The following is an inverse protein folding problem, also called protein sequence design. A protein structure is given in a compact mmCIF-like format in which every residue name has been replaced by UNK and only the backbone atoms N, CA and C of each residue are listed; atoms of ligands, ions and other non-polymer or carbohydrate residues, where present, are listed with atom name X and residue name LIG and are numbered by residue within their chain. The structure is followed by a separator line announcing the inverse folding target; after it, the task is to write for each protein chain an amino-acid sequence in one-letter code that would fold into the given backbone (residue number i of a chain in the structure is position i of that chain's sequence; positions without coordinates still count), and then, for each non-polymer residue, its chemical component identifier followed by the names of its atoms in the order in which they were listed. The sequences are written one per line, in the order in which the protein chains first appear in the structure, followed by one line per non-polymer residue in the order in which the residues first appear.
data_IF_455195583742
#
_entry.id   IF_455195583742
#
_cell.length_a   1.000
_cell.length_b   1.000
_cell.length_c   1.000
_cell.angle_alpha   90.00
_cell.angle_beta   90.00
_cell.angle_gamma   90.00
#
_symmetry.space_group_name_H-M   'P 1'
#
loop_
_entity.id
_entity.type
_entity.pdbx_description
1 polymer ?
#
# COMPACT_ATOMS: atom_id res chain seq x y z
N UNK A 1 -22.86 2.04 -28.13
CA UNK A 1 -21.50 1.29 -27.09
C UNK A 1 -21.66 1.24 -25.75
N UNK A 2 -21.50 -0.21 -25.45
CA UNK A 2 -21.63 -0.75 -24.48
C UNK A 2 -20.88 -0.21 -22.92
N UNK A 3 -21.79 0.63 -22.65
CA UNK A 3 -21.04 0.74 -21.03
C UNK A 3 -20.84 -0.03 -20.11
N UNK A 4 -19.68 -0.26 -20.52
CA UNK A 4 -19.04 -1.72 -19.79
C UNK A 4 -17.20 -0.76 -19.45
N UNK A 5 -16.66 -1.61 -18.39
CA UNK A 5 -14.73 -1.61 -17.92
C UNK A 5 -14.18 -1.89 -18.81
N UNK A 6 -12.61 -1.09 -19.14
CA UNK A 6 -12.02 -2.01 -19.71
C UNK A 6 -11.48 -2.52 -18.91
N UNK A 7 -10.96 -3.45 -19.01
CA UNK A 7 -10.48 -5.14 -18.38
C UNK A 7 -8.99 -4.21 -18.21
N UNK A 8 -8.19 -4.17 -19.50
CA UNK A 8 -6.93 -3.66 -19.82
C UNK A 8 -6.08 -2.77 -18.64
N UNK A 9 -7.27 -1.96 -18.90
CA UNK A 9 -7.05 -0.46 -18.32
C UNK A 9 -7.46 -0.44 -16.62
N UNK A 10 -7.99 -1.78 -16.09
CA UNK A 10 -7.99 -2.10 -14.95
C UNK A 10 -6.91 -2.89 -13.96
N UNK A 11 -6.65 -3.59 -15.01
CA UNK A 11 -5.53 -4.52 -14.57
C UNK A 11 -4.03 -3.62 -14.32
N UNK A 12 -3.78 -2.33 -15.09
CA UNK A 12 -2.92 -1.22 -14.77
C UNK A 12 -3.09 -0.58 -13.88
N UNK A 13 -4.60 -0.11 -13.80
CA UNK A 13 -4.54 0.55 -12.02
C UNK A 13 -4.45 -0.27 -11.00
N UNK A 14 -4.53 -1.81 -11.32
CA UNK A 14 -4.61 -2.67 -10.11
C UNK A 14 -2.93 -2.96 -9.77
N UNK A 15 -2.24 -2.84 -10.48
CA UNK A 15 -0.75 -2.95 -10.54
C UNK A 15 -0.64 -1.61 -9.45
N UNK A 16 -0.83 -0.61 -10.81
CA UNK A 16 -0.56 0.82 -9.89
C UNK A 16 -0.54 0.94 -8.62
N UNK A 17 -2.11 0.44 -7.91
CA UNK A 17 -2.15 0.65 -6.71
C UNK A 17 -0.94 -0.47 -5.73
N UNK A 18 -1.05 -1.37 -5.95
CA UNK A 18 0.18 -1.82 -5.09
C UNK A 18 1.38 -1.10 -5.39
N UNK A 19 1.93 -1.11 -6.80
CA UNK A 19 3.43 -0.21 -6.61
C UNK A 19 3.67 1.08 -6.15
N UNK A 20 1.98 1.31 -5.63
CA UNK A 20 2.06 3.07 -4.86
C UNK A 20 1.86 2.67 -3.04
N UNK A 21 1.50 1.25 -3.07
CA UNK A 21 1.87 1.09 -1.49
C UNK A 21 3.36 -0.14 -1.33
N UNK A 22 3.77 -0.48 -2.37
CA UNK A 22 5.16 -1.19 -1.90
C UNK A 22 6.05 0.17 -1.36
N UNK A 23 6.06 1.55 -2.57
CA UNK A 23 7.12 2.77 -2.16
C UNK A 23 6.44 3.18 -0.92
N UNK A 24 5.31 3.01 -0.49
CA UNK A 24 4.90 4.08 0.87
C UNK A 24 5.70 3.19 1.54
N UNK A 25 5.58 1.75 1.85
CA UNK A 25 6.48 0.77 2.66
C UNK A 25 7.77 1.21 2.84
N UNK A 26 8.01 0.98 1.15
CA UNK A 26 9.88 1.01 1.57
C UNK A 26 9.98 2.46 1.93
N UNK A 27 9.32 4.10 1.75
CA UNK A 27 9.56 4.87 2.42
C UNK A 27 9.54 5.26 3.91
N UNK A 28 8.60 4.20 4.37
CA UNK A 28 8.33 3.95 5.98
C UNK A 28 9.64 3.37 6.33
N UNK A 29 10.27 1.99 5.91
CA UNK A 29 11.06 1.18 6.21
C UNK A 29 12.36 2.45 6.30
N UNK A 30 12.66 2.94 5.19
CA UNK A 30 13.96 4.04 5.02
C UNK A 30 13.63 4.61 6.26
N UNK A 31 12.81 5.22 6.73
CA UNK A 31 12.88 6.67 7.76
C UNK A 31 12.42 5.81 9.45
N UNK A 32 12.45 4.92 9.37
CA UNK A 32 12.61 4.00 10.58
C UNK A 32 13.63 3.91 10.74
N UNK A 33 14.94 3.07 10.17
CA UNK A 33 16.06 2.99 10.45
C UNK A 33 16.92 4.07 10.67
N UNK A 34 16.53 5.47 10.41
CA UNK A 34 16.80 6.62 10.81
C UNK A 34 16.50 7.35 11.68
N UNK A 35 15.09 6.58 11.90
CA UNK A 35 14.42 6.70 13.85
C UNK A 35 15.21 6.52 14.45
N UNK A 36 15.52 4.90 14.21
CA UNK A 36 15.78 3.82 15.18
C UNK A 36 18.06 4.38 15.09
N UNK A 37 18.52 4.77 14.14
CA UNK A 37 19.87 4.95 14.13
C UNK A 37 20.04 6.19 14.89
N UNK A 38 19.19 6.93 14.71
CA UNK A 38 19.73 8.50 15.30
C UNK A 38 20.45 8.31 16.41
N UNK A 39 21.57 9.30 16.64
CA UNK A 39 22.16 9.62 17.69
C UNK A 39 21.67 10.33 19.15
N UNK A 40 20.27 10.00 19.21
CA UNK A 40 19.22 10.40 20.39
C UNK A 40 19.19 9.61 21.30
N UNK A 41 19.36 8.92 22.55
CA UNK A 41 19.35 8.27 23.52
C UNK A 41 18.32 8.29 25.06
N UNK A 42 17.99 7.59 25.91
CA UNK A 42 16.96 7.83 27.10
C UNK A 42 16.04 7.85 26.84
N UNK A 43 14.95 7.62 27.47
CA UNK A 43 13.42 7.30 27.66
C UNK A 43 12.56 8.18 26.38
N UNK A 44 12.76 9.22 26.17
CA UNK A 44 12.02 9.82 25.15
C UNK A 44 12.28 9.76 23.92
N UNK A 45 13.93 8.97 23.72
CA UNK A 45 13.96 8.40 22.26
C UNK A 45 13.36 7.13 22.34
N UNK A 46 13.09 6.16 23.38
CA UNK A 46 12.32 4.98 23.31
C UNK A 46 10.78 5.52 22.96
N UNK A 47 10.43 6.33 24.10
CA UNK A 47 8.93 6.93 23.67
C UNK A 47 8.66 6.95 21.89
N UNK A 48 9.70 8.16 21.40
CA UNK A 48 9.46 8.47 19.99
C UNK A 48 9.67 7.37 19.20
N UNK A 49 10.36 6.88 19.45
CA UNK A 49 10.81 5.63 18.88
C UNK A 49 9.58 4.36 18.63
N UNK A 50 8.70 4.03 19.52
CA UNK A 50 7.70 3.23 19.29
C UNK A 50 6.35 3.93 19.45
N UNK A 51 5.99 5.54 19.22
CA UNK A 51 5.07 6.09 18.67
C UNK A 51 5.43 6.52 17.51
N UNK A 52 6.42 6.52 16.75
CA UNK A 52 6.90 6.89 15.42
C UNK A 52 5.82 5.00 14.60
N UNK A 53 6.34 3.77 15.58
CA UNK A 53 6.15 2.54 15.12
C UNK A 53 4.74 2.01 14.95
N UNK A 54 4.29 2.70 16.28
CA UNK A 54 2.67 2.54 16.25
C UNK A 54 1.83 3.41 15.41
N UNK A 55 2.18 4.23 15.32
CA UNK A 55 1.36 5.54 14.49
C UNK A 55 1.51 5.47 13.07
N UNK A 56 2.94 5.77 12.42
CA UNK A 56 3.35 5.59 11.45
C UNK A 56 3.06 4.05 10.51
N UNK A 57 3.97 3.06 11.39
CA UNK A 57 4.09 1.79 11.00
C UNK A 57 2.52 1.23 10.84
N UNK A 58 1.72 0.98 11.54
CA UNK A 58 0.46 1.15 11.27
C UNK A 58 -0.32 1.53 10.20
N UNK A 59 -0.09 3.01 10.27
CA UNK A 59 -1.13 3.48 8.99
C UNK A 59 -0.50 3.07 7.49
N UNK A 60 0.61 2.54 7.91
CA UNK A 60 1.09 1.88 6.31
C UNK A 60 1.13 0.55 6.41
N UNK A 61 0.88 -0.40 7.40
CA UNK A 61 0.70 -1.91 7.28
C UNK A 61 -0.92 -1.39 6.49
N UNK A 62 -1.76 -0.71 6.96
CA UNK A 62 -3.19 -0.84 7.02
C UNK A 62 -3.31 0.06 5.41
N UNK A 63 -2.86 0.60 4.85
CA UNK A 63 -2.67 1.54 3.67
C UNK A 63 -2.13 0.03 2.15
N UNK A 64 -0.92 -0.80 2.64
CA UNK A 64 -0.27 -2.20 2.37
C UNK A 64 -1.92 -2.74 1.73
N UNK A 65 -2.43 -3.37 3.00
CA UNK A 65 -3.20 -4.49 2.85
C UNK A 65 -4.63 -4.02 2.10
N UNK A 66 -5.01 -2.35 2.40
CA UNK A 66 -5.98 -2.26 1.61
C UNK A 66 -5.82 -2.21 -0.01
N UNK A 67 -4.52 -1.38 -0.34
CA UNK A 67 -4.07 -1.59 -1.60
C UNK A 67 -3.84 -2.94 -2.42
N UNK A 68 -3.67 -3.80 -1.75
CA UNK A 68 -3.77 -5.41 -1.98
C UNK A 68 -5.18 -5.77 -2.20
N UNK A 69 -6.23 -5.77 -0.96
CA UNK A 69 -7.47 -6.11 -1.48
C UNK A 69 -8.40 -5.39 -2.31
N UNK A 70 -7.97 -4.24 -2.88
CA UNK A 70 -8.27 -3.35 -4.00
C UNK A 70 -7.87 -4.14 -5.13
N UNK A 71 -6.25 -4.27 -5.36
CA UNK A 71 -5.92 -4.40 -6.47
C UNK A 71 -6.53 -6.23 -6.89
N UNK A 72 -6.60 -6.77 -6.18
CA UNK A 72 -7.47 -7.74 -6.15
C UNK A 72 -8.72 -8.05 -6.51
N UNK A 73 -9.68 -6.98 -5.90
CA UNK A 73 -11.33 -6.86 -6.41
C UNK A 73 -11.33 -6.27 -8.05
N UNK A 74 -9.89 -5.38 -7.95
CA UNK A 74 -10.00 -4.65 -9.56
C UNK A 74 -9.78 -5.56 -10.66
N UNK A 75 -8.79 -6.94 -10.33
CA UNK A 75 -8.19 -7.76 -11.22
C UNK A 75 -9.48 -9.15 -11.40
N UNK A 76 -10.54 -9.13 -10.11
CA UNK A 76 -11.02 -10.11 -10.50
C UNK A 76 -12.68 -10.04 -11.19
N UNK A 77 -12.56 -7.77 -10.69
CA UNK A 77 -13.50 -7.26 -11.73
C UNK A 77 -13.16 -7.29 -13.56
N UNK A 78 -12.43 -7.19 -13.58
CA UNK A 78 -11.33 -7.32 -15.10
C UNK A 78 -11.55 -8.47 -16.28
N UNK A 79 -11.39 -9.58 -15.23
CA UNK A 79 -11.49 -11.03 -15.57
C UNK A 79 -13.16 -11.61 -15.68
N UNK A 80 -13.86 -11.14 -15.05
CA UNK A 80 -15.78 -11.31 -14.91
C UNK A 80 -16.17 -10.43 -16.30
N UNK A 81 -15.85 -9.10 -16.55
CA UNK A 81 -15.87 -8.22 -17.33
C UNK A 81 -15.19 -8.82 -18.87
N UNK A 82 -14.23 -9.36 -19.24
CA UNK A 82 -13.98 -10.47 -20.02
C UNK A 82 -14.77 -11.36 -20.77
N UNK A 83 -15.43 -12.27 -19.44
CA UNK A 83 -15.70 -13.40 -19.23
C UNK A 83 -17.39 -13.10 -19.91
N UNK A 84 -18.26 -11.61 -19.38
CA UNK A 84 -19.19 -11.23 -19.60
C UNK A 84 -19.07 -10.73 -21.40
N UNK A 85 -17.81 -10.46 -22.41
CA UNK A 85 -17.97 -9.83 -23.19
C UNK A 85 -17.39 -10.16 -23.86
N UNK A 86 -16.84 -11.77 -23.86
CA UNK A 86 -16.71 -12.87 -24.92
C UNK A 86 -18.06 -13.63 -25.32
#
# INVERSE_FOLDING_TARGET
MKKGMNPEAVDQMATQITDAADQANEAYQRVLARVQEFDWTGEDRDRYVSEFESTVGQAVQQLVQQAQDLSERASKNASEQRDASA
#
